data_IF_146841375274
#
_entry.id   IF_146841375274
#
_cell.length_a   1.000
_cell.length_b   1.000
_cell.length_c   1.000
_cell.angle_alpha   90.00
_cell.angle_beta   90.00
_cell.angle_gamma   90.00
#
_symmetry.space_group_name_H-M   'P 1'
#
loop_
_entity.id
_entity.type
_entity.pdbx_description
1 polymer ?
#
# COMPACT_ATOMS: atom_id res chain seq x y z
N UNK A 1 14.26 6.08 -21.40
CA UNK A 1 15.33 6.08 -20.07
C UNK A 1 16.71 6.34 -20.58
N UNK A 2 17.26 7.71 -20.19
CA UNK A 2 18.97 7.14 -20.83
C UNK A 2 19.93 6.90 -19.43
N UNK A 3 20.81 6.75 -19.79
CA UNK A 3 21.63 6.17 -18.52
C UNK A 3 22.14 7.43 -17.68
N UNK A 4 22.09 7.76 -16.51
CA UNK A 4 23.09 8.90 -15.50
C UNK A 4 24.52 8.82 -16.31
N UNK A 5 24.68 10.40 -16.13
CA UNK A 5 26.11 10.31 -16.23
C UNK A 5 26.98 9.97 -15.12
N UNK A 6 26.91 9.42 -14.14
CA UNK A 6 27.78 8.95 -12.91
C UNK A 6 27.66 7.24 -13.60
N UNK A 7 26.79 6.66 -14.23
CA UNK A 7 26.60 4.90 -14.83
C UNK A 7 27.47 5.14 -15.85
N UNK A 8 27.56 6.23 -16.58
CA UNK A 8 28.16 6.13 -18.16
C UNK A 8 29.88 6.03 -17.30
N UNK A 9 30.17 6.92 -16.53
CA UNK A 9 31.64 6.72 -16.13
C UNK A 9 32.45 5.85 -15.58
N UNK A 10 31.23 4.80 -14.63
CA UNK A 10 31.83 3.47 -14.15
C UNK A 10 31.57 2.37 -15.12
N UNK A 11 30.87 2.43 -15.91
CA UNK A 11 31.11 1.49 -17.26
C UNK A 11 32.02 1.85 -17.79
N UNK A 12 32.82 3.00 -18.00
CA UNK A 12 33.81 3.34 -18.57
C UNK A 12 35.16 3.49 -17.94
N UNK A 13 35.30 3.41 -16.66
CA UNK A 13 35.91 2.72 -15.51
C UNK A 13 35.96 0.76 -15.47
N UNK A 14 35.24 0.46 -15.55
CA UNK A 14 34.68 -1.15 -15.30
C UNK A 14 36.08 -1.35 -16.83
N UNK A 15 35.98 -1.16 -18.19
CA UNK A 15 36.35 -1.08 -19.28
C UNK A 15 37.64 -1.11 -19.06
N UNK A 16 38.11 -0.19 -18.39
CA UNK A 16 39.74 0.76 -18.36
C UNK A 16 40.38 -0.05 -17.83
N UNK A 17 39.84 0.18 -16.52
CA UNK A 17 40.92 -0.62 -14.93
C UNK A 17 40.47 -2.17 -14.62
N UNK A 18 38.82 -2.57 -14.97
CA UNK A 18 38.21 -3.61 -14.60
C UNK A 18 37.41 -3.51 -13.22
N UNK A 19 38.27 -2.52 -12.36
CA UNK A 19 37.33 -1.92 -11.10
C UNK A 19 36.47 -2.02 -11.30
N UNK A 20 35.31 -2.73 -10.57
CA UNK A 20 34.09 -2.21 -10.32
C UNK A 20 33.69 -1.59 -8.73
N UNK A 21 33.29 -0.67 -8.63
CA UNK A 21 32.67 0.01 -7.74
C UNK A 21 31.80 -0.23 -7.12
N UNK A 22 30.46 -0.91 -7.94
CA UNK A 22 29.74 -1.34 -7.21
C UNK A 22 29.52 -2.23 -6.20
N UNK A 23 30.31 -3.11 -6.38
CA UNK A 23 30.52 -4.94 -5.73
C UNK A 23 31.22 -3.86 -4.14
N UNK A 24 32.00 -2.64 -4.26
CA UNK A 24 32.25 -2.16 -2.76
C UNK A 24 31.37 -1.42 -2.22
N UNK A 25 30.28 -0.99 -2.78
CA UNK A 25 29.15 -1.05 -2.07
C UNK A 25 28.31 -1.94 -1.11
N UNK A 26 28.22 -1.86 0.00
CA UNK A 26 27.50 -2.96 0.56
C UNK A 26 25.61 -2.82 -0.10
N UNK A 27 24.69 -3.69 0.16
CA UNK A 27 23.73 -4.08 -0.60
C UNK A 27 22.82 -4.53 0.94
N UNK A 28 21.56 -3.90 0.65
CA UNK A 28 20.63 -4.00 1.53
C UNK A 28 19.24 -4.66 0.96
N UNK A 29 19.43 -5.82 1.98
CA UNK A 29 18.38 -6.71 1.52
C UNK A 29 16.74 -6.09 1.64
N UNK A 30 16.71 -5.51 2.65
CA UNK A 30 15.49 -4.80 3.18
C UNK A 30 14.91 -3.53 3.15
N UNK A 31 13.71 -2.99 2.85
CA UNK A 31 13.22 -1.73 3.18
C UNK A 31 13.71 -0.81 3.81
N UNK A 32 14.33 -0.03 4.01
CA UNK A 32 14.82 1.31 5.55
C UNK A 32 13.65 1.90 5.63
N UNK A 33 13.16 2.21 5.20
CA UNK A 33 11.94 3.13 4.68
C UNK A 33 11.32 3.27 6.30
N UNK A 34 11.18 4.48 7.18
CA UNK A 34 10.18 4.30 8.05
C UNK A 34 8.76 3.89 7.89
N UNK A 35 8.71 2.73 8.24
CA UNK A 35 6.97 2.79 7.98
C UNK A 35 5.66 3.06 9.33
N UNK A 36 4.67 3.87 8.37
CA UNK A 36 3.74 4.14 9.60
C UNK A 36 2.71 3.78 9.23
N UNK A 37 1.86 3.36 10.22
CA UNK A 37 0.25 3.00 10.33
C UNK A 37 -0.52 4.23 9.99
N UNK A 38 -1.58 3.43 9.50
CA UNK A 38 -2.95 4.33 8.89
C UNK A 38 -3.10 5.61 10.19
N UNK A 39 -3.34 6.74 9.59
CA UNK A 39 -3.43 7.73 10.49
C UNK A 39 -5.28 7.57 10.36
N UNK A 40 -6.03 8.41 11.12
CA UNK A 40 -7.85 8.05 11.43
C UNK A 40 -8.51 8.65 10.64
N UNK A 41 -7.76 9.31 9.49
CA UNK A 41 -8.52 9.39 8.27
C UNK A 41 -8.50 8.24 7.30
N UNK A 42 -7.59 8.02 6.67
CA UNK A 42 -7.16 6.90 6.31
C UNK A 42 -7.96 5.41 6.60
N UNK A 43 -7.81 5.12 8.01
CA UNK A 43 -8.70 3.88 8.18
C UNK A 43 -10.09 4.60 7.97
N UNK A 44 -11.14 5.23 8.47
CA UNK A 44 -12.39 5.70 8.33
C UNK A 44 -12.54 5.23 6.96
N UNK A 45 -11.64 5.82 6.15
CA UNK A 45 -11.83 6.24 4.74
C UNK A 45 -11.94 4.11 4.21
N UNK A 46 -10.79 3.69 4.69
CA UNK A 46 -10.48 1.96 4.57
C UNK A 46 -11.82 1.27 5.05
N UNK A 47 -12.59 1.84 6.85
CA UNK A 47 -13.49 0.98 6.84
C UNK A 47 -14.88 1.00 5.93
N UNK A 48 -15.13 2.24 5.01
CA UNK A 48 -16.10 2.47 4.34
C UNK A 48 -15.59 2.02 3.27
N UNK A 49 -14.82 1.83 2.40
CA UNK A 49 -14.39 1.36 1.17
C UNK A 49 -13.88 -0.24 0.87
N UNK A 50 -13.50 -0.86 1.89
CA UNK A 50 -12.46 -1.86 2.23
C UNK A 50 -13.43 -3.13 1.78
N UNK A 51 -14.50 -3.09 1.49
CA UNK A 51 -15.50 -4.35 1.85
C UNK A 51 -17.42 -3.79 1.28
N UNK A 52 -17.68 -4.26 0.14
CA UNK A 52 -18.57 -4.03 -0.36
C UNK A 52 -19.91 -3.95 0.64
N UNK A 53 -20.65 -3.32 1.40
CA UNK A 53 -21.37 -2.97 1.85
C UNK A 53 -22.83 -3.09 1.14
N UNK A 54 -23.85 -4.83 1.67
CA UNK A 54 -24.93 -4.77 0.77
C UNK A 54 -26.13 -4.18 1.50
N UNK A 55 -26.32 -3.14 2.12
CA UNK A 55 -26.88 -2.37 3.07
C UNK A 55 -26.79 -0.86 3.02
N UNK A 56 -26.64 -0.18 2.14
CA UNK A 56 -26.03 1.24 2.53
C UNK A 56 -27.33 2.02 1.36
N UNK A 57 -28.51 1.22 0.86
CA UNK A 57 -29.60 2.07 0.66
C UNK A 57 -30.51 1.19 1.11
N UNK A 58 -31.42 2.23 2.29
CA UNK A 58 -32.55 2.11 2.93
C UNK A 58 -32.44 2.97 4.17
N UNK A 59 -33.68 3.52 4.72
CA UNK A 59 -34.48 4.51 5.06
C UNK A 59 -33.98 4.25 6.52
N UNK A 60 -32.80 3.52 6.75
CA UNK A 60 -32.54 2.62 8.50
C UNK A 60 -31.20 2.27 8.23
N UNK A 61 -30.05 3.05 9.19
CA UNK A 61 -28.93 2.95 9.00
C UNK A 61 -27.70 1.64 9.85
N UNK A 62 -29.18 1.00 10.41
CA UNK A 62 -28.36 -0.51 11.58
C UNK A 62 -28.14 -1.56 10.82
N UNK A 63 -28.24 -1.53 9.36
CA UNK A 63 -27.51 -2.41 8.52
C UNK A 63 -28.70 -3.98 9.30
N UNK A 64 -29.21 -4.64 9.61
CA UNK A 64 -29.83 -5.54 9.88
C UNK A 64 -31.24 -5.48 8.58
N UNK A 65 -30.36 -7.12 8.27
CA UNK A 65 -31.00 -7.32 7.15
C UNK A 65 -32.56 -8.34 7.51
N UNK A 66 -32.89 -8.51 8.73
CA UNK A 66 -33.78 -9.25 8.82
C UNK A 66 -34.72 -8.01 9.83
N UNK A 67 -35.63 -7.58 9.32
CA UNK A 67 -37.39 -7.23 10.75
C UNK A 67 -37.84 -8.44 10.60
N UNK A 68 -37.86 -8.75 11.70
CA UNK A 68 -39.08 -9.80 11.91
C UNK A 68 -40.14 -9.02 12.37
N UNK A 69 -41.30 -8.98 11.45
CA UNK A 69 -42.70 -8.54 12.01
C UNK A 69 -43.04 -10.32 11.83
N UNK A 70 -43.14 -10.56 13.17
CA UNK A 70 -44.90 -10.47 13.85
C UNK A 70 -44.51 -11.70 14.92
N UNK A 71 -44.98 -10.62 15.83
CA UNK A 71 -45.60 -11.19 16.83
C UNK A 71 -47.15 -10.36 17.35
N UNK A 72 -48.14 -10.61 16.89
CA UNK A 72 -49.25 -10.47 17.13
C UNK A 72 -49.80 -11.63 17.95
N UNK A 73 -50.37 -11.30 19.30
CA UNK A 73 -50.74 -12.57 20.03
C UNK A 73 -50.40 -12.51 21.55
N UNK A 74 -51.22 -11.34 22.00
CA UNK A 74 -52.13 -11.14 22.92
C UNK A 74 -53.30 -10.90 22.88
#
# INVERSE_FOLDING_TARGET
MTKSHAKKKRLHQLRTTGKDVSSLRNDIEFSTHVRKTKTKKEKLHHLHNKHKKHFQQGLYPDGNAFYYVHAVGI
#
